data_IF_348956770857
#
_entry.id   IF_348956770857
#
_cell.length_a   1.000
_cell.length_b   1.000
_cell.length_c   1.000
_cell.angle_alpha   90.00
_cell.angle_beta   90.00
_cell.angle_gamma   90.00
#
_symmetry.space_group_name_H-M   'P 1'
#
loop_
_entity.id
_entity.type
_entity.pdbx_description
1 polymer ?
#
# COMPACT_ATOMS: atom_id res chain seq x y z
N UNK A 1 -20.17 -12.16 48.33
CA UNK A 1 -20.22 -12.85 47.29
C UNK A 1 -20.32 -11.47 46.30
N UNK A 2 -19.18 -10.40 46.50
CA UNK A 2 -19.08 -9.34 45.33
C UNK A 2 -19.79 -9.38 43.66
N UNK A 3 -20.54 -9.06 43.29
CA UNK A 3 -20.88 -8.95 42.10
C UNK A 3 -19.94 -7.83 41.32
N UNK A 4 -18.74 -8.66 40.80
CA UNK A 4 -18.06 -7.89 40.26
C UNK A 4 -18.91 -7.48 38.81
N UNK A 5 -19.69 -6.66 38.35
CA UNK A 5 -19.90 -5.97 37.32
C UNK A 5 -19.18 -6.07 36.17
N UNK A 6 -19.71 -7.33 34.82
CA UNK A 6 -19.16 -7.69 33.68
C UNK A 6 -18.80 -6.36 33.07
N UNK A 7 -19.69 -5.45 33.21
CA UNK A 7 -19.54 -3.93 32.44
C UNK A 7 -18.47 -2.68 33.03
N UNK A 8 -17.95 -3.09 34.02
CA UNK A 8 -16.67 -2.28 34.30
C UNK A 8 -15.17 -3.27 34.00
N UNK A 9 -15.54 -4.73 33.33
CA UNK A 9 -14.30 -5.16 32.95
C UNK A 9 -13.93 -5.20 31.43
N UNK A 10 -15.31 -4.48 30.74
CA UNK A 10 -15.08 -4.08 29.49
C UNK A 10 -14.18 -3.23 28.83
N UNK A 11 -14.38 -2.04 29.37
CA UNK A 11 -13.07 -0.87 29.21
C UNK A 11 -12.12 -1.39 29.42
N UNK A 12 -11.35 -2.14 30.24
CA UNK A 12 -10.63 -2.64 30.66
C UNK A 12 -9.61 -3.42 29.53
N UNK A 13 -10.48 -4.66 29.15
CA UNK A 13 -10.03 -5.66 28.10
C UNK A 13 -9.77 -4.82 26.65
N UNK A 14 -10.70 -3.46 26.32
CA UNK A 14 -10.77 -2.77 25.42
C UNK A 14 -9.23 -2.18 25.26
N UNK A 15 -8.66 -1.67 26.46
CA UNK A 15 -7.44 -0.98 26.83
C UNK A 15 -5.99 -1.26 26.62
N UNK A 16 -6.32 -2.93 26.44
CA UNK A 16 -4.85 -4.06 26.65
C UNK A 16 -4.26 -4.47 25.65
N UNK A 17 -4.53 -4.01 24.28
CA UNK A 17 -3.91 -4.44 23.14
C UNK A 17 -2.91 -3.10 22.31
N UNK A 18 -1.66 -3.05 22.60
CA UNK A 18 -0.80 -2.53 22.35
C UNK A 18 -0.63 -2.89 21.00
N UNK A 19 -1.29 -2.45 19.72
CA UNK A 19 -1.20 -2.82 18.68
C UNK A 19 -0.11 -2.50 17.75
N UNK A 20 0.55 -3.69 17.88
CA UNK A 20 2.15 -3.82 17.58
C UNK A 20 1.98 -3.06 15.99
N UNK A 21 2.56 -2.29 15.68
CA UNK A 21 2.88 -1.72 14.39
C UNK A 21 4.01 -2.03 13.72
N UNK A 22 4.93 -3.15 14.37
CA UNK A 22 5.83 -4.25 13.86
C UNK A 22 4.59 -5.36 12.83
N UNK A 23 3.67 -5.45 13.53
CA UNK A 23 2.84 -6.81 12.70
C UNK A 23 2.66 -6.09 11.22
N UNK A 24 2.24 -4.45 11.08
CA UNK A 24 2.03 -4.12 9.80
C UNK A 24 3.24 -4.18 8.89
N UNK A 25 4.69 -3.70 9.83
CA UNK A 25 5.72 -3.66 8.88
C UNK A 25 6.04 -4.93 8.76
N UNK A 26 6.08 -6.64 9.23
CA UNK A 26 6.00 -7.87 8.92
C UNK A 26 5.38 -7.83 7.74
N UNK A 27 4.13 -7.80 7.89
CA UNK A 27 3.49 -7.73 6.32
C UNK A 27 3.83 -7.03 5.31
N UNK A 28 4.22 -5.98 5.92
CA UNK A 28 4.77 -5.35 4.36
C UNK A 28 6.28 -5.64 4.02
N UNK A 29 6.74 -6.75 4.66
CA UNK A 29 8.16 -6.99 4.31
C UNK A 29 7.76 -8.49 3.23
N UNK A 30 6.71 -9.43 3.89
CA UNK A 30 6.40 -10.47 2.79
C UNK A 30 5.54 -9.82 1.49
N UNK A 31 4.84 -9.13 1.98
CA UNK A 31 4.07 -7.96 0.39
C UNK A 31 4.91 -7.63 -0.49
N UNK A 32 6.25 -6.92 0.27
CA UNK A 32 7.27 -6.49 -1.05
C UNK A 32 7.99 -8.31 -1.79
N UNK A 33 8.59 -9.39 -1.07
CA UNK A 33 8.58 -10.72 -1.00
C UNK A 33 8.07 -11.22 -2.21
N UNK A 34 6.10 -11.28 -1.67
CA UNK A 34 5.38 -11.49 -2.73
C UNK A 34 5.29 -11.14 -3.99
N UNK A 35 5.28 -9.11 -4.25
CA UNK A 35 5.25 -8.79 -5.56
C UNK A 35 6.92 -9.21 -6.36
N UNK A 36 8.10 -9.33 -5.72
CA UNK A 36 9.23 -9.27 -6.00
C UNK A 36 9.53 -10.72 -6.73
N UNK A 37 8.63 -11.59 -6.48
CA UNK A 37 8.21 -13.31 -6.54
C UNK A 37 7.57 -13.33 -8.13
N UNK A 38 6.32 -12.66 -7.98
CA UNK A 38 5.49 -12.30 -9.01
C UNK A 38 6.10 -11.85 -10.20
N UNK A 39 6.91 -10.90 -9.72
CA UNK A 39 7.51 -10.24 -11.18
C UNK A 39 9.06 -10.81 -11.71
N UNK A 40 9.44 -11.59 -10.94
CA UNK A 40 10.89 -12.44 -10.98
C UNK A 40 9.92 -13.74 -12.32
N UNK A 41 8.29 -14.05 -11.22
CA UNK A 41 7.98 -15.20 -12.26
C UNK A 41 7.78 -15.25 -13.74
N UNK A 42 7.13 -13.86 -13.79
CA UNK A 42 6.70 -13.33 -14.95
C UNK A 42 7.50 -12.97 -16.38
N UNK A 43 9.30 -12.45 -15.55
CA UNK A 43 10.32 -11.69 -16.41
C UNK A 43 10.76 -13.61 -17.05
N UNK A 44 10.75 -14.79 -15.54
CA UNK A 44 11.62 -16.23 -16.85
C UNK A 44 9.97 -16.12 -17.69
N UNK A 45 9.25 -16.22 -16.91
CA UNK A 45 8.22 -17.31 -18.41
C UNK A 45 8.42 -16.60 -19.41
N UNK A 46 8.46 -15.37 -19.85
CA UNK A 46 8.45 -14.46 -21.22
C UNK A 46 9.72 -14.17 -21.86
N UNK A 47 10.87 -13.82 -20.84
CA UNK A 47 12.24 -13.54 -21.53
C UNK A 47 13.05 -14.77 -21.48
N UNK A 48 12.89 -15.39 -20.42
CA UNK A 48 13.74 -16.76 -19.88
C UNK A 48 15.27 -16.54 -19.38
N UNK A 49 15.11 -14.87 -19.01
CA UNK A 49 16.49 -14.35 -18.44
C UNK A 49 15.94 -13.16 -18.07
N UNK A 50 17.24 -13.55 -16.47
CA UNK A 50 16.67 -12.45 -15.32
C UNK A 50 17.15 -10.94 -15.64
N UNK A 51 16.50 -10.00 -15.66
CA UNK A 51 16.75 -8.67 -16.11
C UNK A 51 16.14 -7.90 -14.99
N UNK A 52 17.68 -6.73 -14.83
CA UNK A 52 17.68 -5.83 -13.82
C UNK A 52 16.34 -4.60 -14.03
N UNK A 53 15.96 -4.73 -15.03
CA UNK A 53 14.81 -3.99 -15.64
C UNK A 53 13.46 -4.15 -14.54
N UNK A 54 13.37 -5.63 -13.56
CA UNK A 54 12.40 -6.01 -12.77
C UNK A 54 12.79 -4.84 -11.41
N UNK A 55 13.91 -4.41 -11.01
CA UNK A 55 14.17 -3.17 -10.38
C UNK A 55 13.03 -2.21 -10.05
N UNK A 56 12.94 -1.69 -11.31
CA UNK A 56 12.76 0.06 -11.48
C UNK A 56 10.73 -0.49 -11.43
N UNK A 57 10.29 -1.65 -11.33
CA UNK A 57 8.67 -1.94 -11.20
C UNK A 57 8.60 -2.63 -9.72
N UNK A 58 9.43 -2.91 -9.41
CA UNK A 58 9.84 -3.47 -8.05
C UNK A 58 9.97 -2.35 -6.57
N UNK A 59 11.11 -2.04 -6.78
CA UNK A 59 11.73 -0.96 -5.97
C UNK A 59 10.59 0.35 -5.61
N UNK A 60 10.58 0.99 -6.85
CA UNK A 60 10.06 2.81 -6.44
C UNK A 60 8.61 2.37 -5.18
N UNK A 61 8.06 1.65 -5.80
CA UNK A 61 6.53 1.38 -4.73
C UNK A 61 6.66 0.27 -3.64
N UNK A 62 7.94 -0.15 -3.45
CA UNK A 62 8.63 -0.63 -2.33
C UNK A 62 9.05 0.11 -1.41
N UNK A 63 9.39 1.38 -2.10
CA UNK A 63 10.33 2.35 -1.01
C UNK A 63 9.51 3.15 -0.79
N UNK A 64 8.04 4.01 -1.42
CA UNK A 64 7.10 4.18 -1.27
C UNK A 64 6.19 3.94 -0.02
N UNK A 65 5.60 2.56 0.01
CA UNK A 65 5.49 1.87 0.48
C UNK A 65 5.51 2.02 1.96
N UNK A 66 7.02 2.13 2.39
CA UNK A 66 8.20 1.90 3.39
C UNK A 66 8.52 3.53 4.16
N UNK A 67 8.07 4.42 2.93
CA UNK A 67 8.09 6.24 3.65
C UNK A 67 6.51 5.60 4.20
N UNK A 68 5.34 5.54 3.33
CA UNK A 68 4.26 5.74 3.91
C UNK A 68 3.43 4.66 5.41
N UNK A 69 4.92 4.01 5.73
CA UNK A 69 4.63 3.35 6.70
C UNK A 69 5.14 3.93 7.98
N UNK A 70 6.56 4.33 7.85
CA UNK A 70 6.91 5.11 8.49
C UNK A 70 5.79 6.54 8.97
N UNK A 71 5.19 7.35 8.23
CA UNK A 71 4.73 8.59 8.45
C UNK A 71 3.67 8.23 9.11
N UNK A 72 2.97 7.17 8.84
CA UNK A 72 1.78 6.34 9.79
C UNK A 72 1.95 5.98 11.00
N UNK A 73 3.48 5.43 11.25
CA UNK A 73 3.92 5.09 12.55
C UNK A 73 3.73 6.41 12.99
N UNK A 74 4.37 7.57 12.71
CA UNK A 74 5.03 8.22 13.43
C UNK A 74 3.37 9.30 13.75
N UNK A 75 2.61 9.29 12.88
CA UNK A 75 1.35 10.70 12.76
C UNK A 75 -0.03 9.87 12.76
N UNK A 76 -0.35 8.60 12.25
CA UNK A 76 -1.75 8.25 13.03
C UNK A 76 -1.82 6.80 13.57
N UNK A 77 -1.27 6.96 14.66
CA UNK A 77 -1.27 5.32 16.22
C UNK A 77 -2.24 4.68 15.69
N UNK A 78 -3.29 5.29 15.80
CA UNK A 78 -4.81 4.22 15.27
C UNK A 78 -5.12 4.48 14.41
N UNK A 79 -4.55 4.08 13.24
CA UNK A 79 -4.67 3.81 11.79
C UNK A 79 -4.77 1.60 11.77
N UNK A 80 -5.38 1.23 11.30
CA UNK A 80 -5.62 0.16 10.86
C UNK A 80 -4.71 -0.26 10.03
N UNK A 81 -3.48 -1.47 10.67
CA UNK A 81 -2.17 -1.88 10.32
C UNK A 81 -2.33 -3.12 9.34
N UNK A 82 -3.22 -3.27 8.89
CA UNK A 82 -3.59 -4.15 7.93
C UNK A 82 -4.05 -3.31 6.81
N UNK A 83 -4.58 -2.17 6.25
CA UNK A 83 -5.20 -1.74 5.33
C UNK A 83 -3.95 -1.13 4.63
N UNK A 84 -2.33 -0.90 5.31
CA UNK A 84 -1.44 -0.12 4.46
C UNK A 84 -1.00 -1.57 3.72
N UNK A 85 -0.83 -2.89 4.57
CA UNK A 85 -0.19 -4.10 3.42
C UNK A 85 -1.42 -4.13 2.30
N UNK A 86 -2.49 -4.43 3.27
CA UNK A 86 -3.55 -4.90 2.04
C UNK A 86 -3.27 -4.24 0.38
N UNK A 87 -3.30 -2.77 0.48
CA UNK A 87 -3.68 -2.19 -0.26
C UNK A 87 -1.88 -2.16 -1.22
N UNK A 88 -1.09 -2.33 -0.74
CA UNK A 88 -0.30 -2.05 -1.19
C UNK A 88 -0.06 -3.84 -2.18
N UNK A 89 -0.15 -4.73 -1.43
CA UNK A 89 -0.22 -6.13 -2.26
C UNK A 89 -1.20 -6.39 -3.20
N UNK A 90 -2.41 -5.27 -3.44
CA UNK A 90 -3.48 -4.99 -4.18
C UNK A 90 -2.94 -4.31 -5.27
N UNK A 91 -2.16 -3.40 -5.29
CA UNK A 91 -0.91 -2.76 -6.23
C UNK A 91 -0.17 -3.48 -6.96
N UNK A 92 0.37 -4.00 -5.58
CA UNK A 92 1.66 -4.89 -6.65
C UNK A 92 1.52 -5.87 -7.54
N UNK A 93 0.19 -6.48 -7.21
CA UNK A 93 -0.50 -7.67 -8.18
C UNK A 93 -1.05 -6.75 -9.75
N UNK A 94 -1.89 -5.75 -9.24
CA UNK A 94 -1.82 -4.94 -10.60
C UNK A 94 -0.67 -4.67 -11.32
N UNK A 95 0.12 -4.08 -10.64
CA UNK A 95 1.51 -3.75 -11.51
C UNK A 95 1.91 -5.25 -12.01
N UNK A 96 2.15 -6.41 -11.66
CA UNK A 96 2.35 -7.30 -12.58
C UNK A 96 1.94 -8.03 -13.05
N UNK A 97 0.70 -8.08 -13.14
CA UNK A 97 -0.40 -7.95 -14.15
C UNK A 97 -0.41 -7.06 -15.62
N UNK A 98 -0.03 -6.09 -15.05
CA UNK A 98 0.27 -4.92 -16.54
C UNK A 98 1.25 -4.98 -17.10
N UNK A 99 2.23 -5.45 -16.07
CA UNK A 99 3.97 -5.56 -16.75
C UNK A 99 3.93 -7.19 -17.20
N UNK A 100 3.03 -8.20 -17.37
CA UNK A 100 2.43 -8.91 -17.53
C UNK A 100 2.25 -9.23 -19.22
N UNK A 101 1.43 -7.93 -19.46
CA UNK A 101 0.94 -7.60 -20.60
C UNK A 101 1.55 -6.95 -21.97
N UNK A 102 2.35 -5.51 -21.26
CA UNK A 102 3.63 -4.82 -21.93
C UNK A 102 4.80 -5.88 -22.55
N UNK A 103 4.72 -7.29 -21.33
CA UNK A 103 6.15 -8.04 -22.00
C UNK A 103 5.02 -8.55 -23.18
N UNK A 104 4.30 -8.96 -23.40
CA UNK A 104 3.11 -9.63 -24.18
C UNK A 104 2.88 -8.90 -25.72
N UNK A 105 2.99 -7.59 -25.44
CA UNK A 105 2.73 -6.51 -26.19
C UNK A 105 4.14 -5.83 -27.06
N UNK A 106 5.36 -6.46 -26.37
CA UNK A 106 6.71 -5.92 -26.53
C UNK A 106 7.20 -6.90 -27.62
N UNK A 107 6.64 -8.43 -27.39
CA UNK A 107 6.59 -9.75 -28.38
C UNK A 107 6.10 -9.45 -29.33
N UNK A 108 5.11 -8.76 -29.09
CA UNK A 108 4.26 -8.51 -30.69
C UNK A 108 4.70 -7.21 -31.31
N UNK A 109 5.43 -6.26 -31.53
CA UNK A 109 6.11 -5.14 -31.77
C UNK A 109 5.73 -3.89 -31.31
N UNK A 110 5.03 -3.68 -30.31
CA UNK A 110 4.66 -2.71 -29.46
C UNK A 110 5.27 -1.75 -28.90
N UNK A 111 5.40 -0.77 -28.76
CA UNK A 111 5.80 0.26 -27.81
C UNK A 111 5.42 0.51 -26.56
N UNK A 112 4.30 0.34 -26.21
CA UNK A 112 3.61 1.11 -24.54
C UNK A 112 3.99 0.09 -23.84
N UNK A 113 4.69 1.60 -22.78
CA UNK A 113 4.88 0.68 -21.36
C UNK A 113 3.65 1.16 -20.13
N UNK A 114 3.03 0.36 -19.94
CA UNK A 114 1.50 0.55 -19.54
C UNK A 114 2.15 0.62 -18.05
N UNK A 115 2.94 -0.89 -17.52
CA UNK A 115 3.37 -0.90 -16.02
C UNK A 115 4.57 0.21 -15.58
N UNK A 116 5.52 1.04 -16.05
CA UNK A 116 6.51 1.99 -15.93
C UNK A 116 5.15 3.05 -15.24
N UNK A 117 4.40 3.71 -15.84
CA UNK A 117 3.32 4.26 -15.86
C UNK A 117 2.53 4.67 -14.39
N UNK A 118 2.45 2.89 -14.38
CA UNK A 118 1.12 2.84 -13.51
C UNK A 118 2.26 2.33 -11.84
N UNK A 119 3.15 2.44 -12.46
CA UNK A 119 4.83 2.44 -10.78
C UNK A 119 4.33 3.81 -10.60
N UNK A 120 4.96 5.04 -11.52
CA UNK A 120 4.95 6.12 -10.90
C UNK A 120 3.19 7.07 -10.13
N UNK A 121 2.26 6.55 -10.71
CA UNK A 121 1.22 6.90 -10.39
C UNK A 121 0.85 6.00 -9.04
N UNK A 122 1.25 5.08 -8.79
CA UNK A 122 1.43 4.71 -7.81
C UNK A 122 2.34 5.08 -6.15
N UNK A 123 3.59 5.47 -7.04
CA UNK A 123 4.27 6.45 -6.31
C UNK A 123 3.92 7.49 -5.41
N UNK A 124 3.37 8.32 -6.63
CA UNK A 124 2.60 9.66 -6.34
C UNK A 124 1.48 9.38 -5.22
N UNK A 125 0.82 8.22 -5.64
CA UNK A 125 -0.49 8.63 -4.88
C UNK A 125 -0.02 8.28 -3.58
N UNK A 126 0.42 7.39 -3.24
CA UNK A 126 1.60 6.95 -1.84
C UNK A 126 2.00 8.00 -1.34
N UNK A 127 3.07 8.83 -2.13
CA UNK A 127 3.57 10.06 -1.08
C UNK A 127 2.29 11.02 -1.09
N UNK A 128 1.24 11.25 -1.40
CA UNK A 128 0.25 12.02 -1.34
C UNK A 128 -0.04 11.87 -0.26
N UNK A 129 -0.84 10.34 -0.11
CA UNK A 129 -1.33 9.84 1.03
C UNK A 129 -0.17 10.00 2.15
N UNK A 130 1.08 9.83 2.45
CA UNK A 130 1.59 10.66 3.74
C UNK A 130 1.98 11.66 3.73
N UNK A 131 1.43 12.71 2.60
CA UNK A 131 1.71 14.39 2.57
C UNK A 131 0.20 14.39 3.60
N UNK A 132 -0.51 14.01 3.21
CA UNK A 132 -2.51 13.90 3.43
C UNK A 132 -2.35 13.62 4.84
N UNK A 133 -1.83 12.66 5.62
CA UNK A 133 -1.86 11.73 7.30
C UNK A 133 -0.85 12.87 7.94
N UNK A 134 0.57 13.37 7.31
CA UNK A 134 0.75 14.27 7.92
C UNK A 134 0.00 15.61 8.24
N UNK A 135 -0.31 16.20 7.36
CA UNK A 135 -1.03 17.61 7.48
C UNK A 135 -2.65 17.51 8.20
N UNK A 136 -2.96 16.48 8.14
CA UNK A 136 -4.68 16.24 8.73
C UNK A 136 -3.94 14.74 9.91
N UNK A 137 -3.63 15.64 10.91
CA UNK A 137 -3.51 14.37 12.28
C UNK A 137 -5.38 14.36 12.83
N UNK A 138 -6.31 14.87 12.68
CA UNK A 138 -7.62 14.42 12.86
C UNK A 138 -8.12 14.19 11.71
N UNK A 139 -8.74 12.83 11.96
CA UNK A 139 -9.52 12.67 10.85
C UNK A 139 -11.22 13.21 10.46
N UNK A 140 -11.29 13.40 12.12
CA UNK A 140 -12.40 14.37 12.21
C UNK A 140 -12.33 15.54 11.67
N UNK A 141 -11.28 16.67 10.99
CA UNK A 141 -11.27 17.46 10.04
C UNK A 141 -12.19 17.03 9.05
N UNK A 142 -11.30 15.54 8.05
CA UNK A 142 -11.71 15.37 6.97
C UNK A 142 -14.04 14.88 7.02
N UNK A 143 -13.85 15.17 7.97
CA UNK A 143 -15.71 14.67 8.17
C UNK A 143 -16.32 15.99 7.85
N UNK A 144 -15.77 16.77 7.88
CA UNK A 144 -16.06 18.43 8.26
C UNK A 144 -16.48 18.49 6.30
N UNK A 145 -15.45 17.97 5.19
CA UNK A 145 -15.46 18.59 3.97
C UNK A 145 -15.70 17.24 2.92
N UNK A 146 -17.17 16.36 3.01
CA UNK A 146 -16.40 15.05 2.33
C UNK A 146 -16.63 15.82 1.13
N UNK A 147 -17.63 16.27 0.84
CA UNK A 147 -17.72 16.52 -0.57
C UNK A 147 -16.57 17.49 -1.48
N UNK A 148 -15.79 17.78 -0.99
CA UNK A 148 -14.61 18.53 -1.58
C UNK A 148 -13.27 16.98 -1.77
N UNK A 149 -13.68 16.24 -0.91
CA UNK A 149 -12.78 14.84 -0.78
C UNK A 149 -13.44 14.29 -2.18
N UNK A 150 -14.78 14.03 -1.90
CA UNK A 150 -15.49 13.22 -3.01
C UNK A 150 -15.19 13.96 -4.49
N UNK A 151 -15.18 15.24 -4.83
CA UNK A 151 -15.05 16.31 -5.63
C UNK A 151 -13.58 15.82 -6.13
N UNK A 152 -12.58 16.04 -5.34
CA UNK A 152 -10.92 15.83 -5.82
C UNK A 152 -11.13 14.26 -5.83
N UNK A 153 -11.77 13.55 -5.70
CA UNK A 153 -11.35 11.87 -6.07
C UNK A 153 -11.84 11.69 -7.81
N UNK A 154 -13.04 12.28 -8.16
CA UNK A 154 -13.44 12.50 -9.38
C UNK A 154 -12.79 13.23 -10.36
N UNK A 155 -12.29 14.14 -9.70
CA UNK A 155 -11.21 15.24 -10.80
C UNK A 155 -10.41 13.98 -11.40
N UNK A 156 -9.22 13.86 -9.76
CA UNK A 156 -8.53 12.63 -10.55
C UNK A 156 -8.50 11.22 -10.93
N UNK A 157 -9.69 11.03 -11.22
CA UNK A 157 -10.00 9.71 -11.84
C UNK A 157 -10.64 9.98 -13.76
#
# INVERSE_FOLDING_TARGET
MSNVSLTSAIPLLLKAVPRSRNFEAVLLFWVAGIHAFALSQIQLAVNQVMSWDMLLYWAPPTVSAWILHYVLRKYALNADGLLLPLAFLLNGLGIAMIYRLDLAEITRGGTDLFAERQVWLSCFAMLIAAVVVRLIPNPLTLRRFPYLAGAGAVILL
#
